data_IF_373194338527
#
_entry.id   IF_373194338527
#
_cell.length_a   1.000
_cell.length_b   1.000
_cell.length_c   1.000
_cell.angle_alpha   90.00
_cell.angle_beta   90.00
_cell.angle_gamma   90.00
#
_symmetry.space_group_name_H-M   'P 1'
#
loop_
_entity.id
_entity.type
_entity.pdbx_description
1 polymer ?
#
# COMPACT_ATOMS: atom_id res chain seq x y z
N UNK A 1 4.28 23.63 7.93
CA UNK A 1 2.39 23.76 8.59
C UNK A 1 1.75 22.98 9.20
N UNK A 2 0.86 22.68 9.74
CA UNK A 2 -0.19 22.63 10.32
C UNK A 2 -1.35 22.93 10.30
N UNK A 3 -2.45 22.59 10.17
CA UNK A 3 -3.56 22.74 9.90
C UNK A 3 -4.85 21.68 10.22
N UNK A 4 -5.87 22.45 10.57
CA UNK A 4 -7.20 21.64 11.59
C UNK A 4 -8.18 21.73 10.65
N UNK A 5 -8.66 20.22 10.48
CA UNK A 5 -9.90 20.32 9.33
C UNK A 5 -11.11 20.77 10.31
N UNK A 6 -12.47 19.92 9.71
CA UNK A 6 -13.49 20.30 10.63
C UNK A 6 -14.09 18.89 11.22
N UNK A 7 -12.78 17.95 11.10
CA UNK A 7 -13.12 16.45 11.91
C UNK A 7 -12.21 16.77 12.91
N UNK A 8 -11.74 17.72 13.45
CA UNK A 8 -10.16 17.82 14.41
C UNK A 8 -8.89 17.00 13.91
N UNK A 9 -8.91 16.52 12.58
CA UNK A 9 -7.57 16.12 11.98
C UNK A 9 -6.66 16.93 11.66
N UNK A 10 -5.65 16.75 12.05
CA UNK A 10 -4.38 17.23 11.92
C UNK A 10 -3.75 16.98 10.17
N UNK A 11 -3.60 18.26 9.75
CA UNK A 11 -2.91 18.15 8.45
C UNK A 11 -1.27 18.76 8.24
N UNK A 12 -0.38 18.41 8.25
CA UNK A 12 1.03 18.61 8.66
C UNK A 12 2.06 18.07 7.58
N UNK A 13 2.22 19.36 7.23
CA UNK A 13 3.63 19.07 5.96
C UNK A 13 5.12 18.87 6.58
N UNK A 14 5.25 18.07 5.76
CA UNK A 14 6.83 17.03 6.02
C UNK A 14 7.76 17.88 5.01
N UNK A 15 9.36 17.35 5.24
CA UNK A 15 9.99 17.41 4.24
C UNK A 15 9.73 16.13 2.57
N UNK A 16 8.45 15.19 3.24
CA UNK A 16 8.53 14.00 2.69
C UNK A 16 7.20 14.12 1.71
N UNK A 17 6.02 14.86 2.42
CA UNK A 17 4.96 15.06 2.16
C UNK A 17 4.26 15.98 2.92
N UNK A 18 3.00 15.21 3.41
CA UNK A 18 1.61 16.01 4.02
C UNK A 18 0.91 14.40 4.66
N UNK A 19 1.53 14.81 6.15
CA UNK A 19 0.65 14.22 7.19
C UNK A 19 -0.49 14.17 7.15
N UNK A 20 -1.54 13.15 7.52
CA UNK A 20 -3.01 13.16 8.33
C UNK A 20 -2.33 12.85 9.59
N UNK A 21 -3.03 13.52 10.71
CA UNK A 21 -3.08 12.82 11.99
C UNK A 21 -4.61 12.92 12.55
N UNK A 22 -4.69 11.85 12.98
CA UNK A 22 -5.91 11.88 14.06
C UNK A 22 -5.63 11.39 15.45
N UNK A 23 -5.84 12.74 16.00
CA UNK A 23 -5.61 12.61 17.82
C UNK A 23 -6.23 11.53 18.45
N UNK A 24 -7.71 11.64 18.38
CA UNK A 24 -8.30 10.77 18.97
C UNK A 24 -8.17 9.39 18.40
N UNK A 25 -7.81 8.62 17.45
CA UNK A 25 -7.34 7.83 17.28
C UNK A 25 -5.78 7.23 17.38
N UNK A 26 -4.95 8.45 17.52
CA UNK A 26 -3.31 8.24 17.17
C UNK A 26 -3.26 7.93 15.58
N UNK A 27 -3.95 7.49 15.10
CA UNK A 27 -3.75 7.26 13.51
C UNK A 27 -2.91 8.27 12.67
N UNK A 28 -2.32 8.03 11.96
CA UNK A 28 -1.62 9.02 10.77
C UNK A 28 -1.46 8.17 9.41
N UNK A 29 -1.23 8.90 8.43
CA UNK A 29 -1.09 8.30 6.71
C UNK A 29 -0.17 9.80 6.50
N UNK A 30 1.07 9.06 5.66
CA UNK A 30 1.44 10.14 4.67
C UNK A 30 0.79 10.19 3.37
N UNK A 31 0.25 11.46 3.26
CA UNK A 31 0.77 11.55 1.21
C UNK A 31 1.52 12.31 0.62
N UNK A 32 2.46 11.21 -0.53
CA UNK A 32 3.49 11.19 -0.96
C UNK A 32 3.34 11.43 -2.18
N UNK A 33 4.77 11.44 -3.38
CA UNK A 33 4.36 11.49 -4.56
C UNK A 33 3.62 10.20 -5.29
N UNK A 34 3.48 9.42 -4.90
CA UNK A 34 2.64 8.10 -4.84
C UNK A 34 1.16 8.57 -4.65
N UNK A 35 0.60 9.39 -4.17
CA UNK A 35 -0.64 9.86 -3.96
C UNK A 35 -1.06 10.94 -4.69
N UNK A 36 -0.21 11.21 -6.13
CA UNK A 36 -0.55 12.10 -6.99
C UNK A 36 0.08 13.70 -6.24
N UNK A 37 1.04 13.64 -4.86
CA UNK A 37 1.59 15.27 -4.51
C UNK A 37 2.75 15.64 -6.00
N UNK A 38 2.65 16.69 -5.69
CA UNK A 38 3.79 16.89 -6.16
C UNK A 38 5.47 16.75 -5.94
N UNK A 39 6.34 16.07 -6.78
CA UNK A 39 7.76 16.32 -6.05
C UNK A 39 8.44 17.70 -6.10
N UNK A 40 8.42 18.11 -4.52
CA UNK A 40 8.31 19.40 -3.53
C UNK A 40 9.35 19.15 -2.64
N UNK A 41 9.62 20.26 -2.18
CA UNK A 41 10.04 20.48 -0.55
C UNK A 41 8.73 21.36 0.31
N UNK A 42 8.15 20.10 0.70
CA UNK A 42 6.72 20.25 1.46
C UNK A 42 7.08 20.73 3.11
N UNK A 43 8.12 20.65 3.20
CA UNK A 43 8.43 21.54 4.90
C UNK A 43 8.03 22.78 4.28
N UNK A 44 8.25 23.33 3.44
CA UNK A 44 8.08 24.93 3.42
C UNK A 44 6.58 25.28 3.00
N UNK A 45 5.85 24.56 2.40
CA UNK A 45 4.26 24.45 1.99
C UNK A 45 3.44 25.66 3.13
N UNK A 46 2.67 26.50 2.67
CA UNK A 46 1.65 27.10 3.39
C UNK A 46 0.77 26.27 2.98
N UNK A 47 -0.03 26.76 3.64
CA UNK A 47 -1.77 26.38 4.32
C UNK A 47 -2.54 27.52 4.53
N UNK A 48 -4.31 27.65 3.32
CA UNK A 48 -5.22 28.25 4.20
C UNK A 48 -6.27 27.59 3.82
N UNK A 49 -7.13 27.61 4.93
CA UNK A 49 -8.33 26.86 5.10
C UNK A 49 -9.49 27.78 4.44
N UNK A 50 -10.44 27.33 3.41
CA UNK A 50 -11.12 28.23 2.90
C UNK A 50 -12.50 27.88 3.77
N UNK A 51 -13.66 29.15 3.75
CA UNK A 51 -14.77 28.86 4.77
C UNK A 51 -16.03 27.56 4.15
N UNK A 52 -15.64 26.81 2.69
CA UNK A 52 -16.31 25.80 2.55
C UNK A 52 -15.32 24.26 2.92
N UNK A 53 -14.66 24.83 4.18
CA UNK A 53 -14.15 23.47 4.85
C UNK A 53 -12.42 22.76 3.82
N UNK A 54 -12.59 23.27 2.46
CA UNK A 54 -11.68 23.07 1.50
C UNK A 54 -10.12 23.77 2.28
N UNK A 55 -9.11 22.85 1.73
CA UNK A 55 -7.20 23.38 2.15
C UNK A 55 -6.62 23.57 1.04
N UNK A 56 -6.26 24.99 1.22
CA UNK A 56 -5.42 25.16 -0.62
C UNK A 56 -3.92 24.78 0.26
N UNK A 57 -2.99 24.61 -0.47
CA UNK A 57 -1.58 24.51 -0.27
C UNK A 57 -0.77 25.15 -1.28
N UNK A 58 -0.08 25.60 -0.39
CA UNK A 58 1.19 26.33 -1.82
C UNK A 58 2.13 26.01 -1.59
N UNK A 59 2.71 25.08 -2.26
CA UNK A 59 4.64 24.95 -2.45
C UNK A 59 5.20 25.23 -3.32
N UNK A 60 6.52 25.43 -2.57
CA UNK A 60 8.09 26.20 -2.79
C UNK A 60 7.88 26.74 -4.68
N UNK A 61 7.53 25.93 -5.34
CA UNK A 61 7.62 25.57 -7.05
C UNK A 61 6.70 26.16 -7.43
N UNK A 62 5.38 26.96 -6.56
CA UNK A 62 4.77 27.71 -7.16
C UNK A 62 3.43 27.08 -7.63
N UNK A 63 3.06 25.68 -7.64
CA UNK A 63 2.18 24.94 -7.42
C UNK A 63 1.18 25.43 -6.65
N UNK A 64 -0.15 25.51 -6.81
CA UNK A 64 -0.74 25.62 -5.57
C UNK A 64 -2.33 24.08 -5.54
N UNK A 65 -2.24 23.60 -4.34
CA UNK A 65 -3.15 22.22 -4.57
C UNK A 65 -4.23 22.58 -3.86
N UNK A 66 -6.04 22.50 -4.07
CA UNK A 66 -6.91 22.69 -3.32
C UNK A 66 -7.78 21.14 -3.58
N UNK A 67 -7.91 20.70 -2.17
CA UNK A 67 -8.90 19.77 -2.06
C UNK A 67 -9.67 19.92 -0.49
N UNK A 68 -10.77 18.93 -0.82
CA UNK A 68 -11.50 18.89 0.52
C UNK A 68 -11.38 17.73 1.49
N UNK A 69 -11.19 17.91 2.52
CA UNK A 69 -10.91 16.76 3.66
C UNK A 69 -11.70 15.63 2.84
N UNK A 70 -12.75 15.83 3.29
CA UNK A 70 -14.03 14.55 3.38
C UNK A 70 -13.95 14.05 1.93
N UNK A 71 -13.15 14.42 0.23
CA UNK A 71 -13.47 14.16 -0.39
C UNK A 71 -12.22 12.82 -0.74
N UNK A 72 -11.64 13.03 -0.06
CA UNK A 72 -10.35 12.04 0.57
C UNK A 72 -10.79 10.41 0.45
N UNK A 73 -10.90 9.52 0.01
CA UNK A 73 -11.86 7.88 -0.29
C UNK A 73 -10.30 7.06 0.30
N UNK A 74 -10.51 6.12 0.78
CA UNK A 74 -9.92 5.14 1.01
C UNK A 74 -9.82 4.22 -0.01
N UNK A 75 -9.04 3.35 -1.06
CA UNK A 75 -8.95 2.18 -1.26
C UNK A 75 -10.35 1.39 -1.15
N UNK A 76 -11.37 1.32 -1.82
CA UNK A 76 -12.51 0.40 -1.11
C UNK A 76 -12.02 -1.01 -1.25
N UNK A 77 -11.08 -1.62 -2.18
CA UNK A 77 -10.19 -2.73 -2.28
C UNK A 77 -9.20 -3.11 -1.58
N UNK A 78 -9.45 -4.16 -0.94
CA UNK A 78 -8.75 -5.02 0.15
C UNK A 78 -7.63 -5.66 -0.94
N UNK A 79 -6.51 -5.59 -1.12
CA UNK A 79 -5.32 -6.27 -2.30
C UNK A 79 -5.53 -7.84 -1.46
N UNK A 80 -6.31 -8.57 -2.34
CA UNK A 80 -6.13 -9.70 -2.24
C UNK A 80 -4.49 -10.43 -2.57
N UNK A 81 -4.03 -11.74 -2.06
CA UNK A 81 -2.88 -11.99 -1.99
C UNK A 81 -3.54 -13.11 -2.21
N UNK A 82 -2.62 -13.71 -3.63
CA UNK A 82 -3.09 -14.89 -4.66
C UNK A 82 -1.35 -15.37 -4.56
N UNK A 83 -1.64 -16.57 -4.33
CA UNK A 83 0.09 -17.17 -4.74
C UNK A 83 0.29 -17.17 -6.53
N UNK A 84 1.11 -16.28 -6.48
CA UNK A 84 1.95 -16.88 -8.36
C UNK A 84 2.66 -17.73 -8.63
N UNK A 85 3.94 -18.03 -8.13
CA UNK A 85 4.65 -18.70 -8.41
C UNK A 85 5.02 -20.09 -7.09
N UNK A 86 5.58 -21.38 -7.13
CA UNK A 86 5.99 -22.15 -6.24
C UNK A 86 7.34 -23.15 -7.07
N UNK A 87 8.55 -22.68 -5.93
CA UNK A 87 9.84 -23.11 -6.24
C UNK A 87 10.28 -24.23 -5.32
N UNK A 88 10.89 -25.21 -5.63
CA UNK A 88 11.66 -26.13 -4.72
C UNK A 88 13.30 -26.16 -5.26
N UNK A 89 14.00 -26.01 -3.94
CA UNK A 89 15.07 -25.85 -3.93
C UNK A 89 16.04 -24.60 -4.61
N UNK A 90 14.77 -23.58 -4.49
CA UNK A 90 15.09 -21.93 -5.73
C UNK A 90 14.77 -22.36 -7.10
N UNK A 91 14.55 -23.53 -7.75
CA UNK A 91 13.91 -23.90 -8.98
C UNK A 91 12.29 -24.01 -9.23
N UNK A 92 12.08 -23.49 -10.47
CA UNK A 92 10.90 -24.12 -11.08
C UNK A 92 10.14 -25.40 -10.80
N UNK A 93 8.93 -25.11 -10.50
CA UNK A 93 8.37 -26.53 -10.88
C UNK A 93 7.55 -26.40 -11.71
N UNK A 94 7.32 -27.38 -13.00
CA UNK A 94 6.19 -27.49 -13.89
C UNK A 94 4.79 -28.22 -13.35
N UNK A 95 3.96 -27.86 -13.34
CA UNK A 95 3.00 -28.66 -13.26
C UNK A 95 2.96 -29.73 -14.09
N UNK A 96 2.43 -30.77 -13.42
CA UNK A 96 2.25 -32.83 -13.58
C UNK A 96 4.10 -33.23 -14.04
N UNK A 97 5.15 -32.57 -13.78
CA UNK A 97 6.20 -32.95 -14.16
C UNK A 97 6.14 -34.44 -12.81
N UNK A 98 7.11 -35.00 -13.34
CA UNK A 98 7.82 -36.52 -12.44
C UNK A 98 7.81 -36.66 -11.21
N UNK A 99 8.38 -35.21 -11.18
CA UNK A 99 9.02 -34.99 -9.79
C UNK A 99 8.20 -33.65 -9.33
N UNK A 100 7.39 -33.00 -9.39
CA UNK A 100 7.10 -31.76 -9.00
C UNK A 100 5.35 -32.13 -8.16
N UNK A 101 5.39 -31.57 -6.94
CA UNK A 101 4.06 -32.07 -6.20
C UNK A 101 3.35 -30.61 -6.87
N UNK A 102 3.13 -29.99 -7.59
CA UNK A 102 2.10 -29.43 -8.68
C UNK A 102 1.43 -30.28 -9.69
N UNK A 103 0.43 -30.39 -9.04
CA UNK A 103 -0.69 -31.32 -10.03
C UNK A 103 -1.95 -30.26 -10.80
N UNK A 104 -1.60 -29.01 -10.53
CA UNK A 104 -2.01 -27.78 -11.09
C UNK A 104 -1.41 -26.22 -10.96
N UNK A 105 -1.23 -25.67 -11.33
CA UNK A 105 -0.72 -24.05 -10.94
C UNK A 105 -1.11 -24.06 -9.54
N UNK A 106 -0.26 -23.35 -9.04
CA UNK A 106 0.28 -22.41 -7.75
C UNK A 106 -1.50 -22.25 -7.14
N UNK A 107 -1.63 -21.39 -7.64
CA UNK A 107 -2.94 -20.19 -7.85
C UNK A 107 -4.30 -20.71 -7.54
N UNK A 108 -4.29 -21.83 -8.04
CA UNK A 108 -5.57 -23.13 -8.28
C UNK A 108 -5.29 -23.65 -6.60
N UNK A 109 -3.92 -23.89 -6.61
CA UNK A 109 -3.84 -25.18 -5.66
C UNK A 109 -4.32 -25.23 -4.09
N UNK A 110 -5.25 -25.79 -3.76
CA UNK A 110 -5.69 -25.82 -2.31
C UNK A 110 -5.51 -26.67 -0.92
N UNK A 111 -4.47 -27.39 -1.77
CA UNK A 111 -3.88 -28.62 -0.83
C UNK A 111 -1.86 -29.35 -1.45
N UNK A 112 -1.08 -28.46 -0.97
CA UNK A 112 -0.11 -29.21 -1.72
C UNK A 112 0.98 -30.45 -0.61
N UNK A 113 0.70 -31.38 -1.04
CA UNK A 113 1.64 -32.23 -0.61
C UNK A 113 2.96 -32.62 -0.95
N UNK A 114 4.16 -32.55 -0.08
CA UNK A 114 5.40 -32.32 -0.14
C UNK A 114 5.78 -33.98 0.39
N UNK A 115 7.20 -34.19 -0.33
CA UNK A 115 7.46 -35.11 0.02
C UNK A 115 8.84 -35.12 1.36
N UNK A 116 9.27 -35.75 2.01
CA UNK A 116 10.23 -35.43 3.10
C UNK A 116 11.48 -35.33 2.53
N UNK A 117 11.99 -35.30 1.55
CA UNK A 117 13.26 -34.92 0.50
C UNK A 117 13.06 -33.28 0.08
N UNK A 118 11.33 -32.45 0.20
CA UNK A 118 11.16 -31.34 -0.49
C UNK A 118 10.92 -30.37 0.56
N UNK A 119 11.69 -29.86 1.84
CA UNK A 119 11.71 -29.57 2.76
C UNK A 119 12.28 -28.10 2.51
N UNK A 120 12.85 -28.14 1.34
CA UNK A 120 13.39 -26.46 0.99
C UNK A 120 12.52 -25.76 -0.09
N UNK A 121 11.58 -24.88 0.55
CA UNK A 121 10.58 -24.35 -0.75
C UNK A 121 10.32 -22.86 -0.63
N UNK A 122 9.68 -22.45 -1.71
CA UNK A 122 9.65 -20.79 -1.65
C UNK A 122 7.91 -20.41 -2.30
N UNK A 123 7.42 -19.66 -1.47
CA UNK A 123 6.22 -19.35 -1.72
C UNK A 123 6.65 -18.04 -2.82
N UNK A 124 5.64 -17.48 -4.21
CA UNK A 124 5.84 -16.68 -4.72
C UNK A 124 4.09 -15.46 -4.50
N UNK A 125 4.28 -14.92 -3.95
CA UNK A 125 2.68 -14.12 -4.40
C UNK A 125 2.56 -12.63 -4.57
N UNK A 126 1.49 -12.02 -5.13
CA UNK A 126 1.07 -10.85 -5.22
C UNK A 126 -0.10 -10.63 -5.08
N UNK A 127 -0.33 -8.85 -4.74
CA UNK A 127 -1.85 -8.69 -4.92
C UNK A 127 -2.05 -7.79 -6.46
N UNK A 128 -3.08 -7.76 -6.80
CA UNK A 128 -3.50 -7.27 -8.24
C UNK A 128 -4.24 -5.99 -7.54
N UNK A 129 -3.41 -5.37 -7.04
CA UNK A 129 -3.97 -3.76 -6.52
C UNK A 129 -2.82 -3.37 -7.51
N UNK A 130 -3.66 -2.31 -8.63
CA UNK A 130 -3.13 -1.19 -9.23
C UNK A 130 -3.18 -0.29 -8.68
N UNK A 131 -4.15 0.29 -8.05
CA UNK A 131 -3.77 1.89 -7.77
C UNK A 131 -2.32 2.38 -7.02
N UNK A 132 -1.82 1.44 -6.07
CA UNK A 132 -0.55 1.65 -5.43
C UNK A 132 0.15 0.34 -4.90
N UNK A 133 1.07 -0.25 -5.87
CA UNK A 133 1.15 -1.66 -6.12
C UNK A 133 2.65 -1.66 -4.69
N UNK A 134 3.14 -0.40 -5.22
CA UNK A 134 4.45 -0.29 -3.71
C UNK A 134 4.05 -0.28 -2.51
N UNK A 135 2.83 0.15 -2.09
CA UNK A 135 1.80 0.18 -0.82
C UNK A 135 1.27 -0.92 -0.30
N UNK A 136 0.85 -2.03 -1.28
CA UNK A 136 0.41 -3.32 -0.47
C UNK A 136 1.59 -3.83 0.75
N UNK A 137 0.94 -3.92 2.09
CA UNK A 137 1.23 -4.43 2.91
C UNK A 137 1.37 -6.08 3.02
N UNK A 138 2.20 -6.95 2.77
CA UNK A 138 1.71 -8.69 3.69
C UNK A 138 2.11 -9.11 4.39
N UNK A 139 1.24 -9.88 5.16
CA UNK A 139 1.64 -10.90 6.44
C UNK A 139 1.45 -12.14 5.79
N UNK A 140 2.72 -12.78 6.48
CA UNK A 140 2.47 -14.15 6.74
C UNK A 140 2.56 -15.11 7.97
N UNK A 141 1.82 -16.36 7.81
CA UNK A 141 2.06 -17.12 9.33
C UNK A 141 2.13 -18.23 8.72
N UNK A 142 2.91 -19.55 9.00
CA UNK A 142 2.69 -20.87 8.93
C UNK A 142 2.79 -21.44 10.28
N UNK A 143 1.62 -22.53 10.19
CA UNK A 143 0.98 -22.36 11.30
C UNK A 143 1.25 -24.14 11.05
N UNK A 144 1.25 -24.84 12.64
CA UNK A 144 1.64 -26.17 12.46
C UNK A 144 1.80 -26.48 13.63
#
# INVERSE_FOLDING_TARGET
MIQEDDHGGLWIACYRGLVYFQPQTEEWRLYDEFDGLPPADWSKAGSLRLPDGSMLLRIPEGATIRFHPDSLRDDPFPARANLVDFQLANRAVEVGAPESPLKQPIWATETLELRYDQNVFTFFFSAFHYAAPERNQFAYRLEG
#
